data_IF_973178993530
#
_entry.id   IF_973178993530
#
_cell.length_a   1.000
_cell.length_b   1.000
_cell.length_c   1.000
_cell.angle_alpha   90.00
_cell.angle_beta   90.00
_cell.angle_gamma   90.00
#
_symmetry.space_group_name_H-M   'P 1'
#
loop_
_entity.id
_entity.type
_entity.pdbx_description
1 polymer ?
#
# COMPACT_ATOMS: atom_id res chain seq x y z
N UNK A 1 3.32 -18.75 -11.20
CA UNK A 1 4.58 -17.18 -10.45
C UNK A 1 4.31 -17.56 -8.96
N UNK A 2 4.69 -17.89 -8.56
CA UNK A 2 4.77 -18.42 -6.74
C UNK A 2 4.38 -17.00 -6.20
N UNK A 3 3.25 -17.02 -5.29
CA UNK A 3 3.58 -15.66 -4.38
C UNK A 3 3.56 -15.79 -3.17
N UNK A 4 4.97 -15.54 -3.16
CA UNK A 4 5.72 -15.30 -1.46
C UNK A 4 5.29 -14.12 -0.84
N UNK A 5 4.42 -14.42 0.13
CA UNK A 5 3.98 -13.72 0.86
C UNK A 5 5.05 -13.41 1.64
N UNK A 6 5.56 -12.22 2.53
CA UNK A 6 6.35 -11.62 3.38
C UNK A 6 5.53 -11.52 4.47
N UNK A 7 6.18 -11.89 5.73
CA UNK A 7 5.11 -11.80 6.71
C UNK A 7 5.84 -10.80 7.69
N UNK A 8 6.54 -9.94 7.36
CA UNK A 8 7.26 -9.05 8.36
C UNK A 8 6.50 -7.63 8.11
N UNK A 9 5.71 -7.05 8.90
CA UNK A 9 5.10 -5.86 9.22
C UNK A 9 6.05 -4.68 8.60
N UNK A 10 5.35 -3.41 7.92
CA UNK A 10 6.12 -2.14 7.64
C UNK A 10 7.45 -1.55 8.18
N UNK A 11 6.97 -1.22 9.30
CA UNK A 11 8.37 -1.34 10.13
C UNK A 11 9.91 -2.37 10.61
N UNK A 12 9.19 -3.48 10.40
CA UNK A 12 10.66 -4.65 10.32
C UNK A 12 10.89 -4.40 8.70
N UNK A 13 10.61 -3.71 7.28
CA UNK A 13 11.06 -3.82 6.35
C UNK A 13 11.44 -2.48 6.18
N UNK A 14 11.51 -1.58 6.92
CA UNK A 14 12.21 0.02 6.77
C UNK A 14 11.11 0.58 6.39
N UNK A 15 9.34 0.72 6.00
CA UNK A 15 8.66 1.42 5.72
C UNK A 15 8.02 1.98 6.12
N UNK A 16 8.54 3.41 6.36
CA UNK A 16 7.71 4.53 7.15
C UNK A 16 6.46 4.69 7.84
N UNK A 17 5.34 3.66 7.50
CA UNK A 17 3.78 3.43 7.24
C UNK A 17 4.04 2.49 9.02
N UNK A 18 2.90 3.23 9.76
CA UNK A 18 2.23 2.71 10.86
C UNK A 18 1.50 1.71 10.63
N UNK A 19 1.95 0.17 10.76
CA UNK A 19 1.15 -0.87 10.09
C UNK A 19 -0.14 -1.49 10.72
N UNK A 20 -1.10 -1.51 9.60
CA UNK A 20 -2.56 -1.45 9.73
C UNK A 20 -2.74 -3.44 10.07
N UNK A 21 -2.28 -3.54 11.00
CA UNK A 21 -2.74 -4.99 11.17
C UNK A 21 -3.91 -6.11 10.96
N UNK A 22 -3.74 -6.55 9.94
CA UNK A 22 -4.94 -7.70 9.40
C UNK A 22 -5.01 -8.54 10.16
N UNK A 23 -5.34 -8.67 11.02
CA UNK A 23 -6.27 -9.76 12.00
C UNK A 23 -7.22 -10.61 11.60
N UNK A 24 -6.65 -11.73 10.61
CA UNK A 24 -7.29 -12.79 10.08
C UNK A 24 -8.41 -13.28 11.09
N UNK A 25 -9.66 -13.56 10.88
CA UNK A 25 -10.32 -14.65 11.66
C UNK A 25 -10.05 -15.42 12.69
N UNK A 26 -8.63 -16.03 12.92
CA UNK A 26 -7.65 -16.90 13.80
C UNK A 26 -7.96 -15.96 15.58
N UNK A 27 -7.74 -14.77 15.61
CA UNK A 27 -7.57 -14.50 16.53
C UNK A 27 -8.63 -14.05 17.53
N UNK A 28 -10.14 -14.18 16.69
CA UNK A 28 -11.76 -14.31 17.12
C UNK A 28 -11.94 -14.79 18.20
N UNK A 29 -10.71 -15.82 18.48
CA UNK A 29 -11.03 -17.08 19.63
C UNK A 29 -10.75 -16.59 21.35
N UNK A 30 -9.70 -15.53 21.26
CA UNK A 30 -9.01 -15.35 22.38
C UNK A 30 -10.33 -14.04 22.93
N UNK A 31 -10.55 -13.07 22.44
CA UNK A 31 -11.36 -11.86 22.89
C UNK A 31 -12.41 -11.71 23.26
N UNK A 32 -13.09 -13.73 22.62
CA UNK A 32 -14.64 -13.46 23.64
C UNK A 32 -14.70 -14.04 25.30
N UNK A 33 -13.19 -13.91 25.94
CA UNK A 33 -13.35 -14.04 27.39
C UNK A 33 -13.70 -12.83 27.82
N UNK A 34 -13.77 -12.00 26.98
CA UNK A 34 -13.54 -10.25 28.05
C UNK A 34 -15.27 -9.48 27.69
N UNK A 35 -16.22 -9.90 27.30
CA UNK A 35 -17.48 -9.23 27.48
C UNK A 35 -17.75 -9.03 28.80
N UNK A 36 -17.30 -8.19 29.06
CA UNK A 36 -18.14 -7.49 30.26
C UNK A 36 -18.32 -5.65 29.90
N UNK A 37 -19.82 -5.52 30.69
CA UNK A 37 -20.29 -4.41 30.36
C UNK A 37 -19.95 -3.13 29.77
N UNK A 38 -20.57 -2.56 28.64
CA UNK A 38 -20.19 -1.54 28.04
C UNK A 38 -19.11 -1.06 27.77
N UNK A 39 -18.25 -2.28 27.35
CA UNK A 39 -17.13 -1.52 26.84
C UNK A 39 -17.12 -2.49 25.57
N UNK A 40 -16.61 -2.17 23.78
CA UNK A 40 -16.91 -2.87 22.70
C UNK A 40 -15.53 -2.89 22.04
N UNK A 41 -14.33 -4.17 22.49
CA UNK A 41 -13.34 -3.95 22.33
C UNK A 41 -13.46 -3.75 20.64
N UNK A 42 -14.46 -3.95 19.41
CA UNK A 42 -14.44 -3.92 17.98
C UNK A 42 -14.16 -2.41 17.54
N UNK A 43 -15.08 -0.89 18.95
CA UNK A 43 -15.12 0.49 18.59
C UNK A 43 -13.71 0.97 18.66
N UNK A 44 -12.74 0.49 19.86
CA UNK A 44 -11.54 1.21 20.03
C UNK A 44 -10.61 0.38 18.68
N UNK A 45 -10.91 -0.59 18.63
CA UNK A 45 -10.35 -1.05 17.02
C UNK A 45 -10.56 -0.51 15.76
N UNK A 46 -11.58 0.01 15.74
CA UNK A 46 -11.72 0.92 14.63
C UNK A 46 -11.24 2.50 14.67
N UNK A 47 -11.33 2.86 16.25
CA UNK A 47 -10.64 4.07 16.10
C UNK A 47 -9.08 4.06 16.08
N UNK A 48 -8.34 3.07 16.54
CA UNK A 48 -7.40 2.80 16.21
C UNK A 48 -6.70 2.48 14.51
N UNK A 49 -7.35 2.03 14.14
CA UNK A 49 -7.43 1.61 12.78
C UNK A 49 -7.60 3.56 11.84
N UNK A 50 -8.33 4.08 12.19
CA UNK A 50 -8.59 5.53 11.83
C UNK A 50 -7.67 6.35 12.11
N UNK A 51 -7.42 6.11 13.37
CA UNK A 51 -5.91 7.01 13.28
C UNK A 51 -4.40 6.75 13.54
N UNK A 52 -4.22 5.19 12.87
CA UNK A 52 -3.06 4.99 12.19
C UNK A 52 -3.50 5.17 10.67
N UNK A 53 -4.58 5.16 10.09
CA UNK A 53 -4.80 5.85 8.51
C UNK A 53 -4.44 6.95 8.32
N UNK A 54 -5.20 8.26 9.26
CA UNK A 54 -4.89 9.08 9.47
C UNK A 54 -3.28 9.68 9.60
N UNK A 55 -2.54 8.79 10.61
CA UNK A 55 -1.07 9.15 10.67
C UNK A 55 -0.05 8.86 9.35
N UNK A 56 -0.89 7.64 8.80
CA UNK A 56 -0.24 7.41 7.34
C UNK A 56 -0.39 8.19 6.20
N UNK A 57 -1.10 8.83 6.29
CA UNK A 57 -2.15 10.16 5.31
C UNK A 57 -0.85 10.79 5.32
N UNK A 58 -0.67 11.43 6.38
CA UNK A 58 -0.12 12.62 6.87
C UNK A 58 1.37 12.47 6.43
N UNK A 59 2.08 11.09 7.00
CA UNK A 59 3.34 10.62 6.22
C UNK A 59 3.54 10.53 4.25
N UNK A 60 1.83 10.12 3.87
CA UNK A 60 2.06 10.46 2.31
C UNK A 60 2.35 11.76 1.99
N UNK A 61 1.46 12.39 2.49
CA UNK A 61 1.56 13.82 2.24
C UNK A 61 2.78 14.52 1.88
N UNK A 62 3.72 14.33 3.28
CA UNK A 62 4.75 14.85 3.39
C UNK A 62 6.00 14.17 1.88
N UNK A 63 5.73 12.67 2.39
CA UNK A 63 6.79 11.81 1.67
C UNK A 63 5.79 10.34 0.54
N UNK A 64 5.60 11.53 -0.54
CA UNK A 64 4.66 10.34 -1.60
C UNK A 64 5.22 8.96 -1.95
N UNK A 65 6.92 9.08 -1.66
CA UNK A 65 7.20 8.13 -2.62
C UNK A 65 6.87 6.38 -1.43
N UNK A 66 7.01 7.20 -0.22
CA UNK A 66 6.47 5.98 0.80
C UNK A 66 5.36 4.62 -0.13
N UNK A 67 4.58 5.18 -0.57
CA UNK A 67 3.80 4.23 -1.75
C UNK A 67 4.31 3.43 -2.80
N UNK A 68 5.66 3.67 -3.12
CA UNK A 68 6.64 2.87 -3.48
C UNK A 68 7.08 2.00 -3.13
N UNK A 69 7.57 1.97 -1.70
CA UNK A 69 8.12 1.15 -1.02
C UNK A 69 7.40 0.05 -0.25
N UNK A 70 6.01 0.45 -0.59
CA UNK A 70 4.60 -0.68 0.06
C UNK A 70 4.17 -1.39 -1.19
N UNK A 71 4.53 -1.20 -2.16
CA UNK A 71 3.96 -1.53 -3.54
C UNK A 71 5.03 -2.57 -4.18
N UNK A 72 6.29 -2.21 -3.73
CA UNK A 72 7.53 -3.29 -4.39
C UNK A 72 7.72 -4.00 -2.76
N UNK A 73 7.19 -3.76 -1.87
CA UNK A 73 7.04 -4.51 -0.47
C UNK A 73 6.21 -5.58 -0.97
N UNK A 74 5.12 -5.75 -2.02
CA UNK A 74 4.24 -7.11 -2.51
C UNK A 74 4.57 -7.51 -3.78
N UNK A 75 5.54 -6.75 -4.30
CA UNK A 75 5.89 -6.85 -6.50
C UNK A 75 6.82 -6.18 -6.31
N UNK A 76 7.53 -7.09 -7.06
CA UNK A 76 8.68 -6.58 -7.83
C UNK A 76 8.46 -6.04 -9.24
N UNK A 77 7.74 -6.07 -9.87
CA UNK A 77 7.24 -5.49 -11.08
C UNK A 77 5.71 -5.11 -10.71
N UNK A 78 5.55 -3.80 -10.97
CA UNK A 78 3.78 -3.17 -11.02
C UNK A 78 3.29 -1.73 -11.67
N UNK A 79 2.26 -1.59 -11.80
CA UNK A 79 1.52 -0.89 -12.83
C UNK A 79 1.23 0.83 -12.01
N UNK A 80 0.92 1.51 -12.61
CA UNK A 80 0.44 2.84 -13.03
C UNK A 80 -0.72 2.39 -11.71
N UNK A 81 -1.63 0.91 -12.07
CA UNK A 81 -2.67 0.94 -11.20
C UNK A 81 -2.42 0.42 -10.00
N UNK A 82 -1.20 -0.54 -9.79
CA UNK A 82 -1.25 -0.80 -8.13
C UNK A 82 -0.65 0.09 -7.22
N UNK A 83 0.02 1.27 -8.01
CA UNK A 83 0.48 2.56 -7.26
C UNK A 83 -0.80 3.30 -6.68
N UNK A 84 -2.04 3.39 -7.84
CA UNK A 84 -3.39 4.25 -7.56
C UNK A 84 -3.78 3.39 -6.52
N UNK A 85 -3.56 2.16 -6.64
CA UNK A 85 -4.57 1.32 -5.25
C UNK A 85 -4.04 1.49 -3.61
N UNK A 86 -2.60 1.53 -3.81
CA UNK A 86 -2.04 1.55 -2.39
C UNK A 86 -2.64 3.23 -1.95
N UNK A 87 -2.19 3.92 -2.80
CA UNK A 87 -2.54 5.47 -2.77
C UNK A 87 -3.71 5.74 -2.23
N UNK A 88 -4.75 5.21 -2.75
CA UNK A 88 -6.62 4.94 -2.62
C UNK A 88 -6.43 4.47 -1.45
N UNK A 89 -6.05 3.46 -0.26
CA UNK A 89 -5.64 3.17 1.25
C UNK A 89 -5.80 4.12 1.95
N UNK A 90 -4.83 5.70 1.43
CA UNK A 90 -5.05 6.50 2.27
C UNK A 90 -5.34 7.58 1.95
N UNK A 91 -5.97 8.16 0.73
CA UNK A 91 -6.12 9.07 0.26
C UNK A 91 -7.52 9.41 -0.56
N UNK A 92 -8.12 9.75 -0.10
CA UNK A 92 -9.96 10.07 -0.91
C UNK A 92 -10.30 11.25 -1.43
N UNK A 93 -9.38 12.06 -1.33
CA UNK A 93 -10.10 13.40 -1.83
C UNK A 93 -9.04 13.46 -3.53
N UNK A 94 -9.85 13.47 -4.61
CA UNK A 94 -9.50 13.37 -5.61
C UNK A 94 -7.98 14.22 -6.22
N UNK A 95 -8.44 15.97 -5.70
CA UNK A 95 -7.61 16.71 -6.16
C UNK A 95 -6.02 16.29 -5.77
N UNK A 96 -5.86 16.38 -4.50
CA UNK A 96 -4.84 15.50 -3.25
C UNK A 96 -4.25 14.30 -4.12
N UNK A 97 -5.06 13.16 -4.63
CA UNK A 97 -4.89 12.17 -5.20
C UNK A 97 -3.85 12.35 -6.43
N UNK A 98 -4.67 13.41 -7.51
CA UNK A 98 -3.84 13.44 -8.65
C UNK A 98 -2.37 14.07 -8.54
N UNK A 99 -2.18 15.10 -7.18
CA UNK A 99 -1.54 15.88 -7.33
C UNK A 99 -0.17 14.74 -6.68
N UNK A 100 -0.57 13.51 -5.57
CA UNK A 100 0.58 12.72 -4.84
C UNK A 100 1.01 11.38 -5.76
N UNK A 101 0.29 11.39 -6.85
CA UNK A 101 0.06 10.21 -7.86
C UNK A 101 1.59 11.01 -9.09
N UNK A 102 1.26 12.60 -9.42
CA UNK A 102 1.97 13.26 -10.12
C UNK A 102 3.55 13.17 -9.80
N UNK A 103 3.40 13.35 -8.09
CA UNK A 103 4.91 13.68 -7.67
C UNK A 103 5.50 12.36 -7.23
N UNK A 104 4.34 10.86 -7.30
CA UNK A 104 5.39 9.54 -7.39
C UNK A 104 6.13 9.39 -8.75
N UNK A 105 5.35 9.52 -9.67
CA UNK A 105 5.17 8.58 -11.12
C UNK A 105 6.71 10.23 -11.60
N UNK A 106 6.94 10.87 -10.76
CA UNK A 106 8.52 11.67 -10.78
C UNK A 106 9.25 11.59 -9.85
N UNK A 107 8.89 10.52 -9.09
CA UNK A 107 9.89 10.00 -8.30
C UNK A 107 11.64 9.46 -8.73
N UNK A 108 12.62 9.88 -8.42
CA UNK A 108 13.96 8.83 -9.08
C UNK A 108 14.10 7.45 -8.57
N UNK A 109 13.24 7.28 -7.34
CA UNK A 109 13.01 6.13 -6.81
C UNK A 109 12.19 4.50 -8.07
N UNK A 110 11.27 5.67 -8.66
CA UNK A 110 10.23 4.92 -9.69
C UNK A 110 11.14 4.73 -10.88
N UNK A 111 11.55 3.27 -11.12
CA UNK A 111 12.02 3.01 -12.62
C UNK A 111 11.28 2.34 -13.87
N UNK A 112 10.97 2.83 -14.81
CA UNK A 112 10.11 2.11 -16.07
C UNK A 112 11.39 1.32 -16.59
N UNK A 113 10.59 -0.30 -16.58
CA UNK A 113 11.09 -1.03 -17.34
C UNK A 113 10.57 -1.46 -18.70
N UNK A 114 9.15 -1.39 -19.28
CA UNK A 114 8.62 -1.49 -20.04
C UNK A 114 7.47 -0.24 -20.07
N UNK A 115 7.76 0.47 -21.16
CA UNK A 115 6.51 1.46 -21.77
C UNK A 115 5.09 0.79 -22.10
N UNK A 116 4.12 1.57 -21.78
CA UNK A 116 2.92 0.88 -22.25
C UNK A 116 2.74 0.36 -24.21
N UNK A 117 2.69 -0.46 -24.53
CA UNK A 117 2.22 -0.99 -25.34
C UNK A 117 1.17 -1.44 -26.23
N UNK A 118 1.41 -2.42 -27.07
CA UNK A 118 -0.11 -3.03 -27.25
C UNK A 118 0.69 -4.17 -28.38
N UNK A 119 0.28 -5.22 -27.89
CA UNK A 119 0.14 -6.73 -28.29
C UNK A 119 -0.16 -6.84 -29.80
N UNK A 120 0.94 -6.97 -30.58
CA UNK A 120 0.66 -7.44 -31.84
C UNK A 120 -0.08 -8.54 -32.11
N UNK A 121 0.11 -9.51 -31.89
CA UNK A 121 -1.09 -10.98 -31.83
C UNK A 121 -2.34 -10.78 -31.31
N UNK A 122 -2.08 -9.91 -29.74
CA UNK A 122 -3.84 -9.88 -29.35
C UNK A 122 -4.41 -8.81 -29.29
N UNK A 123 -3.71 -7.89 -29.96
CA UNK A 123 -4.28 -6.34 -29.87
C UNK A 123 -4.75 -5.88 -28.51
N UNK A 124 -4.64 -6.64 -27.67
CA UNK A 124 -4.34 -6.19 -26.21
C UNK A 124 -2.94 -5.16 -25.75
N UNK A 125 -3.98 -3.64 -24.76
CA UNK A 125 -2.79 -3.03 -24.57
C UNK A 125 -2.21 -3.18 -23.25
N UNK A 126 -1.34 -3.63 -23.37
CA UNK A 126 -0.25 -3.59 -22.10
C UNK A 126 0.29 -1.89 -21.47
N UNK A 127 -0.28 -2.25 -20.40
CA UNK A 127 0.02 -0.94 -19.08
C UNK A 127 1.89 -0.93 -19.30
N UNK A 128 2.06 0.31 -19.09
CA UNK A 128 3.58 0.59 -18.71
C UNK A 128 4.06 -0.10 -17.23
N UNK A 129 5.14 -0.91 -16.94
CA UNK A 129 5.99 -1.93 -16.33
C UNK A 129 6.84 -0.35 -15.18
N UNK A 130 6.45 -0.75 -14.50
CA UNK A 130 7.83 -0.20 -13.41
C UNK A 130 8.47 -1.73 -11.73
N UNK A 131 9.43 -0.63 -11.32
CA UNK A 131 10.28 -1.26 -10.44
C UNK A 131 10.65 -0.04 -9.50
N UNK A 132 11.34 -0.32 -8.36
CA UNK A 132 12.07 0.51 -7.69
C UNK A 132 13.82 0.19 -7.78
N UNK A 133 14.26 1.40 -7.75
CA UNK A 133 15.82 1.41 -8.11
C UNK A 133 16.54 0.29 -6.79
N UNK A 134 15.55 0.05 -5.86
CA UNK A 134 16.06 -0.67 -4.70
C UNK A 134 16.39 -1.89 -5.43
N UNK A 135 15.10 -3.03 -6.07
CA UNK A 135 15.20 -4.47 -5.91
C UNK A 135 16.23 -4.33 -7.44
N UNK A 136 16.66 -3.25 -8.31
CA UNK A 136 17.90 -3.38 -9.33
C UNK A 136 19.41 -2.98 -8.58
N UNK A 137 19.95 -4.25 -8.55
CA UNK A 137 21.40 -4.33 -8.11
C UNK A 137 22.00 -5.42 -8.67
#
# INVERSE_FOLDING_TARGET
VGIRVDGRSYAERGIDLVPTTHIGVATKAIDRKKEKAGWSPKLERIELLEERKAENRKRILRKPELVLDVVSSEKSVFTHRDIAKVLHRYVDDAGTFRQLMARILQSPKLLRIERENVDFTTGERMPARYTTSELIR
#
